data_IF_990634038139
#
_entry.id   IF_990634038139
#
_cell.length_a   1.000
_cell.length_b   1.000
_cell.length_c   1.000
_cell.angle_alpha   90.00
_cell.angle_beta   90.00
_cell.angle_gamma   90.00
#
_symmetry.space_group_name_H-M   'P 1'
#
loop_
_entity.id
_entity.type
_entity.pdbx_description
1 polymer ?
#
# COMPACT_ATOMS: atom_id res chain seq x y z
N UNK A 1 18.37 19.46 -17.76
CA UNK A 1 18.21 18.07 -18.21
C UNK A 1 17.20 17.23 -17.48
N UNK A 2 17.35 17.19 -15.65
CA UNK A 2 16.18 16.91 -14.80
C UNK A 2 14.94 17.16 -15.26
N UNK A 3 14.56 18.89 -15.55
CA UNK A 3 12.89 18.86 -15.68
C UNK A 3 12.60 18.21 -17.23
N UNK A 4 13.31 17.98 -17.92
CA UNK A 4 12.76 17.41 -19.06
C UNK A 4 12.56 15.57 -18.97
N UNK A 5 13.19 14.99 -18.26
CA UNK A 5 13.33 13.72 -17.86
C UNK A 5 12.06 13.35 -16.90
N UNK A 6 11.79 14.36 -15.45
CA UNK A 6 10.79 14.05 -15.47
C UNK A 6 9.24 14.91 -15.83
N UNK A 7 9.52 15.72 -16.80
CA UNK A 7 8.55 16.27 -17.79
C UNK A 7 7.70 17.32 -17.31
N UNK A 8 8.67 18.45 -16.32
CA UNK A 8 8.77 19.43 -15.70
C UNK A 8 8.38 20.48 -16.34
N UNK A 9 6.98 20.91 -16.37
CA UNK A 9 6.96 22.51 -17.46
C UNK A 9 6.97 23.79 -16.96
N UNK A 10 6.97 23.79 -15.26
CA UNK A 10 6.65 24.89 -14.65
C UNK A 10 7.69 24.42 -13.81
N UNK A 11 9.01 25.43 -13.49
CA UNK A 11 10.38 25.75 -13.12
C UNK A 11 10.10 25.42 -11.51
N UNK A 12 8.73 26.36 -11.33
CA UNK A 12 8.19 26.35 -9.40
C UNK A 12 8.37 25.19 -8.67
N UNK A 13 7.89 24.26 -9.40
CA UNK A 13 7.98 22.71 -8.77
C UNK A 13 9.54 21.94 -8.39
N UNK A 14 10.51 23.03 -8.88
CA UNK A 14 11.93 22.86 -8.41
C UNK A 14 11.99 23.10 -6.82
N UNK A 15 11.27 24.14 -6.31
CA UNK A 15 10.84 24.92 -4.89
C UNK A 15 10.09 24.26 -4.11
N UNK A 16 10.84 23.90 -3.01
CA UNK A 16 9.59 23.41 -2.07
C UNK A 16 8.51 23.87 -1.48
N UNK A 17 8.54 24.98 -1.52
CA UNK A 17 7.64 26.13 -0.87
C UNK A 17 6.12 25.84 -2.42
N UNK A 18 6.31 25.94 -3.49
CA UNK A 18 5.66 25.77 -4.53
C UNK A 18 5.52 24.23 -4.28
N UNK A 19 5.75 23.18 -4.35
CA UNK A 19 5.76 21.21 -3.63
C UNK A 19 4.30 21.57 -2.82
N UNK A 20 4.80 21.93 -1.47
CA UNK A 20 4.35 21.99 -0.18
C UNK A 20 3.12 22.92 -0.65
N UNK A 21 1.97 23.84 -1.45
CA UNK A 21 1.17 24.57 -2.08
C UNK A 21 0.31 23.69 -2.38
N UNK A 22 0.74 22.35 -3.36
CA UNK A 22 0.19 21.48 -4.02
C UNK A 22 -0.39 20.57 -3.31
N UNK A 23 0.15 20.19 -1.83
CA UNK A 23 -0.53 19.11 -1.59
C UNK A 23 -1.80 19.90 -0.03
N UNK A 24 -3.27 19.16 -0.23
CA UNK A 24 -4.10 19.49 0.67
C UNK A 24 -4.42 18.37 2.03
N UNK A 25 -3.68 18.11 2.96
CA UNK A 25 -3.89 17.42 3.63
C UNK A 25 -5.49 17.48 3.82
N UNK A 26 -5.35 16.01 4.51
CA UNK A 26 -6.74 15.56 5.64
C UNK A 26 -7.34 14.20 6.24
N UNK A 27 -7.93 13.83 7.36
CA UNK A 27 -8.07 13.29 7.66
C UNK A 27 -9.51 12.31 6.89
N UNK A 28 -9.37 11.48 6.29
CA UNK A 28 -10.46 10.11 5.86
C UNK A 28 -11.16 9.67 6.58
N UNK A 29 -12.82 10.03 7.13
CA UNK A 29 -13.14 9.42 7.71
C UNK A 29 -14.69 8.11 7.32
N UNK A 30 -14.13 7.96 6.34
CA UNK A 30 -14.67 6.92 5.36
C UNK A 30 -14.15 5.63 5.61
N UNK A 31 -14.23 5.04 6.96
CA UNK A 31 -14.31 2.96 7.45
C UNK A 31 -13.28 3.64 8.68
N UNK A 32 -11.80 3.29 8.43
CA UNK A 32 -10.87 3.37 9.13
C UNK A 32 -10.18 4.80 9.19
N UNK A 33 -10.04 5.94 9.94
CA UNK A 33 -9.50 6.95 9.68
C UNK A 33 -7.98 6.76 9.40
N UNK A 34 -7.86 7.38 8.23
CA UNK A 34 -7.00 7.85 7.55
C UNK A 34 -5.93 9.09 7.13
N UNK A 35 -4.80 9.45 7.22
CA UNK A 35 -4.02 10.50 6.62
C UNK A 35 -4.06 10.53 5.08
N UNK A 36 -4.70 11.33 4.37
CA UNK A 36 -4.43 11.87 2.96
C UNK A 36 -4.11 13.18 2.17
N UNK A 37 -2.85 12.77 1.75
CA UNK A 37 -2.40 13.87 1.22
C UNK A 37 -1.94 14.03 -0.67
N UNK A 38 -3.46 14.51 -0.84
CA UNK A 38 -3.43 14.17 -2.53
C UNK A 38 -2.83 15.46 -2.88
N UNK A 39 -1.81 15.28 -3.85
CA UNK A 39 -1.06 16.07 -5.10
C UNK A 39 -2.24 16.82 -5.47
N UNK A 40 -2.18 17.89 -6.25
CA UNK A 40 -2.62 18.71 -6.83
C UNK A 40 -2.73 18.08 -8.38
N UNK A 41 -3.40 18.44 -9.73
CA UNK A 41 -2.46 17.64 -10.80
C UNK A 41 -1.75 17.67 -11.41
N UNK A 42 -0.95 19.23 -11.06
CA UNK A 42 0.44 19.12 -12.08
C UNK A 42 1.73 18.18 -11.44
N UNK A 43 1.75 18.55 -10.03
CA UNK A 43 2.29 17.47 -9.34
C UNK A 43 2.22 15.56 -9.77
N UNK A 44 1.16 15.83 -9.10
CA UNK A 44 0.58 14.12 -9.71
C UNK A 44 1.38 13.67 -11.02
N UNK A 45 1.27 14.48 -11.85
CA UNK A 45 1.93 14.28 -13.53
C UNK A 45 3.09 13.93 -13.04
N UNK A 46 4.42 14.58 -12.60
CA UNK A 46 5.93 14.56 -12.14
C UNK A 46 6.19 13.20 -11.12
N UNK A 47 4.90 12.93 -10.33
CA UNK A 47 4.87 12.08 -9.52
C UNK A 47 4.92 10.74 -10.12
N UNK A 48 4.27 11.13 -11.05
CA UNK A 48 3.55 9.41 -12.30
C UNK A 48 5.14 9.28 -12.98
N UNK A 49 5.60 10.35 -13.63
CA UNK A 49 6.71 10.07 -13.82
C UNK A 49 7.79 9.47 -13.36
N UNK A 50 8.28 10.03 -11.75
CA UNK A 50 9.30 9.19 -11.11
C UNK A 50 9.11 8.30 -10.42
N UNK A 51 7.50 7.75 -10.32
CA UNK A 51 7.23 6.25 -10.05
C UNK A 51 7.49 5.42 -11.71
N UNK A 52 7.21 6.03 -12.51
CA UNK A 52 8.08 5.33 -13.64
C UNK A 52 8.89 4.69 -13.72
N UNK A 53 10.26 5.72 -13.34
CA UNK A 53 11.35 5.31 -13.61
C UNK A 53 12.26 4.63 -12.31
N UNK A 54 10.88 4.91 -11.35
CA UNK A 54 11.49 3.78 -9.92
C UNK A 54 10.99 2.43 -10.15
N UNK A 55 9.95 2.21 -10.70
CA UNK A 55 9.53 1.08 -11.75
C UNK A 55 10.62 -0.09 -12.40
N UNK A 56 11.47 0.93 -12.63
CA UNK A 56 12.33 0.09 -13.40
C UNK A 56 13.58 -1.00 -12.51
N UNK A 57 13.73 -0.41 -11.50
CA UNK A 57 14.80 -1.13 -10.40
C UNK A 57 14.03 -2.30 -9.78
N UNK A 58 14.46 -3.31 -9.69
CA UNK A 58 14.83 -4.54 -9.75
C UNK A 58 13.87 -4.83 -8.21
N UNK A 59 12.95 -4.77 -8.30
CA UNK A 59 12.24 -5.59 -6.89
C UNK A 59 11.90 -6.84 -6.55
N UNK A 60 12.46 -7.18 -5.22
CA UNK A 60 12.33 -9.10 -4.79
C UNK A 60 10.44 -8.86 -5.21
N UNK A 61 10.51 -10.74 -5.19
CA UNK A 61 9.35 -11.13 -5.60
C UNK A 61 8.13 -11.09 -4.84
N UNK A 62 8.88 -11.62 -3.69
CA UNK A 62 7.92 -10.99 -2.59
C UNK A 62 7.25 -9.77 -2.25
N UNK A 63 7.77 -9.15 -2.66
CA UNK A 63 6.85 -7.64 -2.83
C UNK A 63 5.47 -7.25 -3.67
N UNK A 64 4.68 -6.89 -3.43
CA UNK A 64 3.29 -6.93 -4.04
C UNK A 64 3.06 -4.90 -4.54
N UNK A 65 3.16 -5.18 -3.77
CA UNK A 65 3.00 -3.27 -3.58
C UNK A 65 3.36 -2.20 -4.27
N UNK A 66 3.17 -1.73 -5.24
CA UNK A 66 3.30 -0.56 -6.02
C UNK A 66 4.07 -1.01 -7.32
N UNK A 67 4.51 -2.08 -7.92
CA UNK A 67 5.08 -3.25 -8.70
C UNK A 67 3.83 -3.30 -9.59
N UNK A 68 4.28 -3.40 -10.95
CA UNK A 68 3.57 -3.41 -11.87
C UNK A 68 3.49 -4.90 -11.79
N UNK A 69 1.96 -5.28 -12.30
CA UNK A 69 1.59 -6.39 -13.03
C UNK A 69 1.22 -7.37 -11.27
N UNK A 70 1.60 -6.72 -10.31
CA UNK A 70 1.14 -7.74 -8.74
C UNK A 70 0.11 -7.11 -8.16
N UNK A 71 -0.88 -7.78 -7.78
CA UNK A 71 -1.56 -7.37 -6.62
C UNK A 71 -1.86 -7.86 -5.19
N UNK A 72 -2.73 -7.31 -4.83
CA UNK A 72 -3.03 -7.92 -3.62
C UNK A 72 -3.39 -9.38 -3.41
N UNK A 73 -4.25 -9.78 -3.99
CA UNK A 73 -4.18 -11.70 -4.66
C UNK A 73 -2.96 -11.92 -4.37
N UNK A 74 -2.23 -11.63 -5.63
CA UNK A 74 -0.98 -12.77 -5.30
C UNK A 74 0.18 -12.37 -4.11
N UNK A 75 -0.31 -11.37 -4.07
CA UNK A 75 0.72 -11.36 -1.73
C UNK A 75 -0.34 -12.30 -1.52
N UNK A 76 -1.20 -12.64 -1.52
CA UNK A 76 -2.01 -14.12 -0.80
C UNK A 76 -1.48 -15.31 -0.73
N UNK A 77 -1.50 -15.47 -2.34
CA UNK A 77 -1.02 -16.90 -3.49
C UNK A 77 0.23 -17.27 -2.69
N UNK A 78 1.15 -16.08 -2.77
CA UNK A 78 2.31 -16.72 -2.13
C UNK A 78 2.09 -17.31 -0.40
N UNK A 79 1.49 -17.46 0.11
CA UNK A 79 1.23 -17.76 1.44
C UNK A 79 0.26 -19.36 1.05
N UNK A 80 -0.05 -19.53 -0.26
CA UNK A 80 -1.10 -20.75 -0.90
C UNK A 80 0.26 -21.96 -0.41
N UNK A 81 -0.52 -23.35 -0.29
CA UNK A 81 0.98 -24.00 -0.99
C UNK A 81 -0.07 -25.63 -0.34
N UNK A 82 0.59 -26.67 -1.04
CA UNK A 82 0.23 -28.26 -0.59
C UNK A 82 -0.25 -28.74 0.35
N UNK A 83 0.32 -27.48 1.50
CA UNK A 83 0.33 -27.87 2.84
C UNK A 83 -0.26 -26.89 3.69
N UNK A 84 -1.10 -26.77 4.69
CA UNK A 84 -1.70 -26.58 5.86
C UNK A 84 -0.41 -25.39 6.44
N UNK A 85 -0.19 -24.13 6.34
CA UNK A 85 0.87 -23.46 7.08
C UNK A 85 -0.05 -22.32 8.17
N UNK A 86 0.63 -22.34 9.01
CA UNK A 86 0.56 -21.03 10.09
C UNK A 86 1.05 -19.77 9.54
N UNK A 87 0.64 -18.57 10.16
CA UNK A 87 0.69 -17.39 9.64
C UNK A 87 0.93 -16.42 10.77
N UNK A 88 1.42 -15.78 10.88
CA UNK A 88 2.30 -14.39 11.27
C UNK A 88 2.19 -13.41 10.29
N UNK A 89 1.19 -12.13 10.99
CA UNK A 89 0.79 -10.74 10.23
C UNK A 89 1.14 -9.68 11.34
N UNK A 90 2.16 -8.74 10.56
CA UNK A 90 2.18 -7.66 11.45
C UNK A 90 1.57 -6.35 10.15
N UNK A 91 1.18 -5.47 10.71
CA UNK A 91 0.64 -3.77 10.15
C UNK A 91 1.95 -2.48 10.75
N UNK A 92 2.81 -1.81 10.13
CA UNK A 92 3.64 -0.74 10.23
C UNK A 92 2.79 0.38 10.50
N UNK A 93 2.65 0.75 11.38
CA UNK A 93 1.91 1.95 11.86
C UNK A 93 1.63 3.69 11.09
N UNK A 94 0.94 4.10 10.55
CA UNK A 94 1.08 5.22 9.97
C UNK A 94 2.35 4.89 9.04
N UNK A 95 2.62 4.04 8.42
CA UNK A 95 3.89 3.89 7.64
C UNK A 95 4.60 5.14 6.43
N UNK A 96 3.60 5.80 5.87
CA UNK A 96 3.97 6.52 4.98
C UNK A 96 4.67 8.12 6.19
N UNK A 97 3.34 8.24 6.60
CA UNK A 97 4.19 9.55 7.38
C UNK A 97 5.44 9.35 8.35
N UNK A 98 4.94 8.00 8.50
CA UNK A 98 6.50 7.39 9.59
C UNK A 98 8.05 7.92 8.69
N UNK A 99 7.84 7.94 7.43
CA UNK A 99 9.10 7.43 6.42
C UNK A 99 9.67 9.39 6.43
N UNK A 100 10.58 9.62 7.28
CA UNK A 100 11.04 11.16 7.37
C UNK A 100 11.66 11.54 5.61
N UNK A 101 11.79 12.28 5.48
CA UNK A 101 12.16 13.52 4.43
C UNK A 101 13.49 13.18 4.57
N UNK A 102 14.42 12.67 5.52
CA UNK A 102 15.90 12.55 5.25
C UNK A 102 15.81 11.06 4.83
N UNK A 103 15.02 10.03 5.35
CA UNK A 103 15.03 8.79 4.64
C UNK A 103 15.07 8.39 3.11
N UNK A 104 13.91 9.73 2.67
CA UNK A 104 14.02 9.24 1.32
C UNK A 104 15.25 10.18 0.70
N UNK A 105 15.58 11.55 1.39
CA UNK A 105 16.76 11.91 1.09
C UNK A 105 17.95 11.26 0.76
N UNK A 106 18.17 9.91 1.36
CA UNK A 106 19.54 9.14 1.90
C UNK A 106 18.94 8.27 0.71
N UNK A 107 17.95 7.94 0.36
CA UNK A 107 17.66 6.85 -0.75
C UNK A 107 18.10 6.94 -2.38
N UNK A 108 17.70 8.77 -2.54
CA UNK A 108 17.91 9.74 -3.62
C UNK A 108 19.73 9.14 -3.37
N UNK A 109 20.52 9.76 -2.74
CA UNK A 109 21.72 10.38 -2.65
C UNK A 109 22.73 9.21 -2.20
N UNK A 110 22.27 7.98 -1.64
CA UNK A 110 23.20 7.20 -1.43
C UNK A 110 23.11 5.92 -1.85
N UNK A 111 21.56 5.51 -1.85
CA UNK A 111 21.65 4.11 -3.01
C UNK A 111 21.34 4.37 -4.48
N UNK A 112 20.65 5.76 -5.15
CA UNK A 112 20.81 5.72 -6.60
C UNK A 112 21.69 6.90 -7.01
N UNK A 113 22.95 7.02 -5.89
CA UNK A 113 23.58 7.96 -6.45
C UNK A 113 23.58 9.27 -6.87
N UNK A 114 22.22 9.90 -6.45
CA UNK A 114 22.02 11.03 -7.35
C UNK A 114 22.76 12.29 -6.78
N UNK A 115 23.14 13.44 -7.46
CA UNK A 115 24.35 14.48 -6.54
C UNK A 115 23.38 15.18 -6.16
N UNK A 116 23.70 16.17 -4.88
CA UNK A 116 22.87 16.36 -3.69
C UNK A 116 21.01 16.96 -4.26
N UNK A 117 21.55 18.22 -5.49
CA UNK A 117 20.71 18.58 -5.86
C UNK A 117 19.67 18.05 -6.33
N UNK A 118 19.78 16.84 -7.24
CA UNK A 118 19.16 16.32 -8.03
C UNK A 118 18.23 15.23 -6.88
N UNK A 119 18.80 15.15 -5.77
CA UNK A 119 18.48 13.97 -4.80
C UNK A 119 17.58 14.78 -3.91
N UNK A 120 17.52 16.36 -3.35
CA UNK A 120 17.25 17.41 -2.88
C UNK A 120 15.51 17.89 -3.63
N UNK A 121 16.00 17.98 -4.92
CA UNK A 121 14.48 18.27 -6.21
C UNK A 121 13.65 16.89 -6.05
N UNK A 122 14.10 15.54 -5.98
CA UNK A 122 13.25 14.51 -5.37
C UNK A 122 12.61 14.07 -4.60
N UNK A 123 13.63 14.36 -3.46
CA UNK A 123 12.72 14.55 -1.87
C UNK A 123 11.56 15.28 -2.17
N UNK A 124 11.72 16.68 -2.11
CA UNK A 124 10.79 17.41 -2.30
C UNK A 124 9.87 17.09 -3.12
N UNK A 125 9.35 16.65 -4.62
CA UNK A 125 8.45 16.03 -5.14
C UNK A 125 7.21 15.23 -4.59
N UNK A 126 8.08 14.30 -3.80
CA UNK A 126 7.57 13.23 -2.84
C UNK A 126 7.75 13.17 -1.43
N UNK A 127 7.49 14.48 -0.66
CA UNK A 127 7.51 14.56 0.43
C UNK A 127 6.93 15.67 0.65
N UNK A 128 5.90 15.77 1.95
CA UNK A 128 5.30 17.41 2.09
C UNK A 128 6.03 17.24 4.01
N UNK A 129 6.56 18.46 4.16
CA UNK A 129 6.48 19.51 5.39
C UNK A 129 5.17 20.23 6.07
N UNK A 130 4.53 19.40 6.75
CA UNK A 130 3.03 19.88 7.37
C UNK A 130 3.07 21.12 7.74
N UNK A 131 4.63 21.58 8.41
CA UNK A 131 4.69 22.47 9.61
C UNK A 131 5.12 23.86 8.49
N UNK A 132 5.13 23.65 7.06
CA UNK A 132 5.21 24.93 6.20
C UNK A 132 3.70 25.09 5.38
N UNK A 133 2.81 23.97 5.84
CA UNK A 133 1.54 24.98 5.43
C UNK A 133 0.72 25.62 5.99
N UNK A 134 -0.05 26.48 5.30
CA UNK A 134 -0.81 28.03 6.09
C UNK A 134 -2.04 27.30 5.65
N UNK A 135 -2.60 26.06 6.08
CA UNK A 135 -4.15 25.57 5.83
C UNK A 135 -4.99 25.47 7.13
N UNK A 136 -6.11 25.81 6.94
CA UNK A 136 -7.10 25.71 7.75
C UNK A 136 -7.66 24.00 7.97
N UNK A 137 -7.35 23.54 9.10
CA UNK A 137 -7.78 22.24 9.19
C UNK A 137 -6.89 20.97 9.54
N UNK A 138 -4.86 21.66 9.86
CA UNK A 138 -4.30 21.02 10.31
C UNK A 138 -4.49 20.67 11.78
N UNK A 139 -5.13 21.22 12.50
CA UNK A 139 -5.36 20.59 13.85
C UNK A 139 -5.78 18.80 14.00
N UNK A 140 -6.86 18.58 13.11
CA UNK A 140 -7.02 17.28 13.07
C UNK A 140 -5.89 16.29 12.30
N UNK A 141 -5.32 17.18 11.41
CA UNK A 141 -3.97 16.14 11.19
C UNK A 141 -3.13 15.55 12.17
N UNK A 142 -2.53 17.04 12.63
CA UNK A 142 -1.72 17.05 14.16
C UNK A 142 -2.06 15.84 14.86
N UNK A 143 -3.39 16.16 15.85
CA UNK A 143 -3.86 15.52 16.18
C UNK A 143 -4.10 13.75 15.73
N UNK A 144 -4.39 13.49 14.65
CA UNK A 144 -4.18 12.27 14.31
C UNK A 144 -2.65 11.67 13.85
N UNK A 145 -1.60 12.67 13.71
CA UNK A 145 -0.29 12.22 14.05
C UNK A 145 0.36 11.92 15.41
N UNK A 146 -0.14 12.75 16.23
CA UNK A 146 -0.17 12.37 18.01
C UNK A 146 -0.57 11.35 18.45
N UNK A 147 -1.86 10.84 18.11
CA UNK A 147 -2.40 9.56 18.38
C UNK A 147 -2.04 8.47 18.07
N UNK A 148 -1.23 8.83 16.22
CA UNK A 148 -0.12 7.45 16.29
C UNK A 148 1.15 7.19 16.61
N UNK A 149 2.05 8.35 17.71
CA UNK A 149 2.83 8.49 17.60
C UNK A 149 3.89 8.69 16.75
N UNK A 150 3.57 9.81 16.13
CA UNK A 150 4.54 10.01 14.69
C UNK A 150 4.91 11.02 14.56
N UNK A 151 6.00 11.32 15.03
CA UNK A 151 6.77 12.99 15.98
C UNK A 151 7.22 13.75 14.65
N UNK A 152 7.43 13.09 13.02
CA UNK A 152 7.92 13.65 11.94
C UNK A 152 7.11 14.06 11.08
N UNK A 153 6.69 15.64 10.83
CA UNK A 153 6.11 16.17 9.97
C UNK A 153 6.84 16.51 8.99
N UNK A 154 7.62 16.01 8.35
CA UNK A 154 7.82 16.20 7.02
C UNK A 154 8.47 14.51 6.68
N UNK A 155 7.59 14.50 5.73
CA UNK A 155 7.52 12.64 5.43
C UNK A 155 7.03 12.56 4.05
N UNK A 156 6.76 11.02 3.68
CA UNK A 156 6.49 10.41 2.60
C UNK A 156 5.26 11.17 2.29
N UNK A 157 4.70 11.75 1.40
CA UNK A 157 3.09 11.60 1.28
C UNK A 157 2.46 10.51 1.14
N UNK A 158 0.86 10.99 1.80
CA UNK A 158 0.05 10.00 1.96
C UNK A 158 -0.80 9.81 0.97
N UNK A 159 -0.55 9.14 -0.28
CA UNK A 159 -1.72 9.29 -1.25
C UNK A 159 -0.87 9.95 -2.47
N UNK A 160 0.29 9.76 -2.38
CA UNK A 160 0.67 10.42 -4.12
C UNK A 160 1.28 8.71 -4.69
N UNK A 161 0.94 9.08 -6.48
CA UNK A 161 1.70 7.92 -6.99
C UNK A 161 2.56 7.02 -6.63
N UNK A 162 3.97 7.98 -6.15
CA UNK A 162 5.33 7.45 -5.38
C UNK A 162 5.03 7.03 -4.82
N UNK A 163 4.48 7.19 -3.55
CA UNK A 163 4.23 6.05 -2.16
C UNK A 163 4.46 5.07 -1.47
N UNK A 164 3.54 4.13 -2.49
CA UNK A 164 3.85 2.47 -2.47
C UNK A 164 4.91 2.39 -2.95
N UNK A 165 5.54 2.34 -3.66
CA UNK A 165 7.20 2.23 -4.54
C UNK A 165 8.28 2.79 -3.56
N UNK A 166 8.07 3.91 -3.09
CA UNK A 166 9.31 4.52 -2.49
C UNK A 166 8.94 4.11 -0.62
N UNK A 167 8.02 3.37 -0.67
CA UNK A 167 7.58 3.17 0.90
C UNK A 167 8.42 1.66 1.01
N UNK A 168 8.60 1.12 -0.03
CA UNK A 168 9.62 -0.45 -0.07
C UNK A 168 11.07 0.05 -0.36
N UNK A 169 11.39 0.87 -1.32
CA UNK A 169 12.76 1.47 -1.98
C UNK A 169 13.66 2.01 -0.84
N UNK A 170 12.79 2.98 -0.21
CA UNK A 170 13.96 3.52 0.82
C UNK A 170 13.74 2.89 2.42
N UNK A 171 13.34 1.87 2.91
CA UNK A 171 13.37 0.93 3.84
C UNK A 171 14.14 -0.80 3.11
N UNK A 172 14.42 -0.85 1.79
CA UNK A 172 14.79 -2.19 1.03
C UNK A 172 15.77 -2.55 2.72
N UNK A 173 16.79 -2.28 3.16
CA UNK A 173 17.58 -2.64 4.03
C UNK A 173 16.56 -3.03 5.35
N UNK A 174 15.71 -2.73 6.00
CA UNK A 174 14.84 -3.33 6.73
C UNK A 174 14.11 -4.96 6.30
N UNK A 175 13.47 -4.26 4.87
CA UNK A 175 12.83 -5.88 4.40
C UNK A 175 13.80 -6.78 4.23
N UNK A 176 15.02 -6.65 3.84
CA UNK A 176 16.07 -7.27 3.47
C UNK A 176 16.35 -7.97 5.15
N UNK A 177 16.57 -7.82 5.95
CA UNK A 177 16.49 -7.70 7.43
C UNK A 177 15.72 -8.65 8.07
N UNK A 178 14.45 -8.63 7.76
CA UNK A 178 13.21 -9.59 7.67
C UNK A 178 13.49 -10.58 6.34
N UNK A 179 13.53 -10.31 5.36
CA UNK A 179 13.67 -11.56 4.50
C UNK A 179 14.75 -12.60 5.37
N UNK A 180 15.68 -12.05 5.16
CA UNK A 180 16.92 -13.52 6.20
C UNK A 180 16.50 -14.00 7.48
N UNK A 181 16.15 -13.13 8.38
CA UNK A 181 15.09 -13.75 9.58
C UNK A 181 14.16 -14.52 8.98
N UNK A 182 13.34 -14.20 8.21
CA UNK A 182 12.53 -15.41 7.08
C UNK A 182 13.02 -16.43 6.93
N UNK A 183 14.03 -16.62 6.11
CA UNK A 183 15.09 -17.52 5.30
C UNK A 183 15.71 -18.63 7.02
N UNK A 184 16.17 -18.27 7.58
CA UNK A 184 16.64 -18.52 8.63
C UNK A 184 15.76 -19.20 9.45
N UNK A 185 14.46 -19.03 9.70
CA UNK A 185 13.17 -20.10 10.55
C UNK A 185 12.26 -20.84 9.71
N UNK A 186 12.85 -20.88 8.19
CA UNK A 186 11.85 -21.77 7.01
C UNK A 186 10.52 -21.17 7.12
N UNK A 187 11.05 -19.92 6.73
CA UNK A 187 9.28 -19.03 6.65
C UNK A 187 9.56 -18.23 5.13
N UNK A 188 8.00 -18.26 4.69
CA UNK A 188 7.79 -17.24 3.38
C UNK A 188 7.20 -16.24 3.65
N UNK A 189 7.96 -15.05 3.51
CA UNK A 189 7.63 -13.60 3.91
C UNK A 189 6.80 -13.05 2.30
N UNK A 190 6.14 -12.02 2.79
CA UNK A 190 5.62 -11.49 1.78
C UNK A 190 5.05 -9.39 2.09
N UNK A 191 5.82 -8.54 1.44
CA UNK A 191 5.49 -7.37 2.15
C UNK A 191 4.49 -6.83 0.97
N UNK A 192 3.29 -6.19 1.41
CA UNK A 192 2.49 -5.37 0.73
C UNK A 192 1.98 -4.12 1.40
N UNK A 193 2.70 -2.97 1.12
CA UNK A 193 2.85 -1.36 1.94
C UNK A 193 2.93 -1.63 3.37
N UNK A 194 2.50 -1.87 3.99
CA UNK A 194 2.44 -1.51 5.56
C UNK A 194 2.25 -2.87 6.14
N UNK A 195 1.51 -4.05 5.64
CA UNK A 195 1.47 -5.01 5.50
C UNK A 195 2.54 -6.02 5.28
N UNK A 196 2.93 -6.83 6.63
CA UNK A 196 4.03 -7.81 5.93
C UNK A 196 3.88 -9.46 7.03
N UNK A 197 3.70 -10.19 5.84
CA UNK A 197 3.18 -11.51 6.79
C UNK A 197 4.19 -12.83 6.04
N UNK A 198 3.82 -13.28 7.16
CA UNK A 198 5.23 -14.78 7.00
C UNK A 198 4.12 -15.91 7.31
N UNK A 199 4.70 -16.76 6.64
CA UNK A 199 3.78 -18.08 6.74
C UNK A 199 5.12 -19.52 6.66
N UNK A 200 5.20 -20.40 7.53
CA UNK A 200 5.31 -21.54 7.66
C UNK A 200 4.59 -22.60 8.03
N UNK A 201 4.67 -24.01 7.45
CA UNK A 201 4.41 -25.59 8.04
C UNK A 201 4.62 -25.88 9.31
N UNK A 202 6.03 -25.16 10.50
CA UNK A 202 6.33 -25.34 10.94
C UNK A 202 5.28 -24.22 11.97
N UNK A 203 5.29 -24.00 13.28
CA UNK A 203 4.53 -23.42 14.33
C UNK A 203 5.93 -21.70 14.29
N UNK A 204 4.92 -20.61 14.05
CA UNK A 204 5.81 -19.80 14.39
C UNK A 204 6.29 -19.31 15.86
N UNK A 205 7.57 -19.41 16.22
CA UNK A 205 7.93 -19.51 17.32
C UNK A 205 8.38 -18.10 18.16
N UNK A 206 7.57 -17.67 19.41
CA UNK A 206 7.85 -16.58 20.02
C UNK A 206 9.09 -15.99 20.08
N UNK A 207 9.95 -16.63 19.45
CA UNK A 207 11.53 -16.05 19.51
C UNK A 207 11.03 -14.97 18.26
N UNK A 208 11.05 -15.83 16.89
CA UNK A 208 10.97 -15.42 16.08
C UNK A 208 10.31 -14.10 15.87
N UNK A 209 8.70 -14.07 16.52
CA UNK A 209 8.11 -12.76 16.84
C UNK A 209 8.68 -11.84 17.17
N UNK A 210 9.51 -11.72 18.47
CA UNK A 210 9.87 -10.88 19.16
C UNK A 210 11.26 -10.35 17.93
N UNK A 211 12.00 -11.31 17.49
CA UNK A 211 13.01 -10.69 16.08
C UNK A 211 12.58 -9.97 15.59
N UNK A 212 11.07 -10.43 14.70
CA UNK A 212 10.63 -9.48 13.59
C UNK A 212 9.86 -7.71 14.28
N UNK A 213 9.91 -7.92 15.74
CA UNK A 213 9.32 -6.92 16.54
C UNK A 213 10.98 -5.82 16.57
N UNK A 214 11.98 -6.80 17.06
CA UNK A 214 13.37 -5.88 17.10
C UNK A 214 13.91 -5.14 16.14
N UNK A 215 13.80 -6.01 14.47
CA UNK A 215 13.91 -5.24 13.58
C UNK A 215 13.23 -3.99 12.97
N UNK A 216 11.91 -4.10 12.84
CA UNK A 216 11.36 -3.00 12.91
C UNK A 216 11.37 -1.77 13.82
N UNK A 217 11.55 -1.99 14.82
CA UNK A 217 11.81 -1.30 16.10
C UNK A 217 13.34 0.00 15.79
N UNK A 218 14.13 -0.87 15.31
CA UNK A 218 15.83 -0.74 14.73
C UNK A 218 15.87 0.33 13.83
N UNK A 219 14.70 0.35 13.16
CA UNK A 219 14.13 1.24 11.91
C UNK A 219 13.42 2.12 12.52
N UNK A 220 13.24 2.92 13.71
CA UNK A 220 12.03 3.57 14.18
C UNK A 220 10.89 3.21 14.16
N UNK A 221 10.45 1.97 13.24
CA UNK A 221 9.33 2.02 13.16
C UNK A 221 8.08 1.19 14.00
N UNK A 222 6.95 1.37 14.05
CA UNK A 222 6.03 0.63 15.09
C UNK A 222 5.13 0.03 14.21
N UNK A 223 4.88 -0.96 15.54
CA UNK A 223 3.79 -2.14 15.06
C UNK A 223 2.28 -2.16 15.61
N UNK A 224 1.51 -1.73 14.54
CA UNK A 224 -0.01 -1.73 15.33
C UNK A 224 -0.57 -2.97 16.04
N UNK A 225 -0.36 -2.80 17.30
CA UNK A 225 -0.64 -4.32 18.15
C UNK A 225 -1.89 -5.10 17.51
N UNK A 226 -2.64 -4.20 17.69
CA UNK A 226 -4.32 -4.09 17.27
C UNK A 226 -4.27 -4.84 15.60
N UNK A 227 -3.43 -5.15 15.49
CA UNK A 227 -3.45 -5.69 13.79
C UNK A 227 -2.46 -6.89 13.92
N UNK A 228 -1.61 -7.02 14.55
CA UNK A 228 -1.06 -8.18 14.99
C UNK A 228 -1.67 -9.39 15.01
N UNK A 229 -1.27 -10.41 13.90
CA UNK A 229 -2.58 -11.23 14.07
C UNK A 229 -1.34 -12.89 14.13
N UNK A 230 -2.08 -14.02 14.91
CA UNK A 230 -1.07 -14.82 14.86
C UNK A 230 -2.12 -15.83 14.29
N UNK A 231 -1.83 -17.00 13.07
CA UNK A 231 -3.07 -18.41 13.21
C UNK A 231 -1.94 -19.07 13.02
N UNK A 232 -3.19 -20.02 13.39
CA UNK A 232 -2.65 -21.63 13.69
C UNK A 232 -3.38 -22.20 11.71
N UNK A 233 -2.59 -23.03 11.64
CA UNK A 233 -2.63 -23.69 10.67
C UNK A 233 -4.17 -24.10 10.53
N UNK A 234 -4.74 -24.72 11.36
CA UNK A 234 -6.22 -25.22 11.45
C UNK A 234 -7.38 -24.19 11.22
N UNK A 235 -7.36 -22.72 11.52
CA UNK A 235 -7.84 -21.84 11.25
C UNK A 235 -7.88 -20.64 9.71
N UNK A 236 -8.95 -20.67 9.35
CA UNK A 236 -8.80 -19.10 8.31
C UNK A 236 -8.15 -18.32 8.18
N UNK A 237 -7.47 -17.73 7.65
CA UNK A 237 -5.98 -16.63 7.26
C UNK A 237 -6.61 -15.53 6.24
N UNK A 238 -6.79 -14.33 7.07
CA UNK A 238 -7.18 -13.22 6.16
C UNK A 238 -5.40 -12.29 5.36
N UNK A 239 -5.25 -12.74 4.63
CA UNK A 239 -4.05 -11.44 3.83
C UNK A 239 -4.51 -10.64 2.83
N UNK A 240 -4.56 -9.59 2.77
CA UNK A 240 -4.24 -8.49 2.26
C UNK A 240 -5.85 -8.72 1.30
N UNK A 241 -6.97 -9.35 2.06
CA UNK A 241 -8.29 -9.11 1.68
C UNK A 241 -9.00 -10.30 1.11
N UNK A 242 -7.88 -11.06 0.92
CA UNK A 242 -8.05 -12.90 0.50
C UNK A 242 -8.43 -13.54 1.68
N UNK A 243 -8.87 -14.48 1.35
CA UNK A 243 -9.41 -15.81 2.67
C UNK A 243 -8.64 -17.18 2.21
N UNK A 244 -7.27 -17.28 3.12
CA UNK A 244 -7.06 -18.67 2.75
C UNK A 244 -7.59 -19.58 3.81
N UNK A 245 -8.41 -20.07 3.25
CA UNK A 245 -9.44 -21.39 4.18
C UNK A 245 -8.04 -22.61 4.92
N UNK A 246 -9.37 -23.57 5.60
CA UNK A 246 -8.54 -24.37 6.35
C UNK A 246 -7.45 -25.09 5.36
N UNK A 247 -8.26 -25.67 4.00
CA UNK A 247 -7.87 -26.60 3.52
C UNK A 247 -6.32 -25.83 2.36
N UNK A 248 -5.72 -24.24 2.98
CA UNK A 248 -5.15 -23.96 2.16
C UNK A 248 -5.09 -23.45 0.35
N UNK A 249 -6.75 -23.04 0.78
CA UNK A 249 -7.56 -22.34 -0.75
C UNK A 249 -7.25 -21.24 -0.78
N UNK A 250 -7.63 -20.40 -1.86
CA UNK A 250 -8.17 -18.96 -1.64
C UNK A 250 -9.69 -18.61 -1.84
N UNK A 251 -9.69 -18.03 -1.02
CA UNK A 251 -11.24 -17.70 -1.11
C UNK A 251 -11.92 -16.52 -0.89
N UNK A 252 -12.82 -16.10 -1.50
CA UNK A 252 -13.11 -14.63 -1.98
C UNK A 252 -13.98 -14.49 -0.32
N UNK A 253 -13.57 -13.00 0.44
CA UNK A 253 -13.82 -12.47 2.04
C UNK A 253 -15.34 -12.41 1.51
N UNK A 254 -15.87 -12.59 3.06
CA UNK A 254 -17.54 -13.17 2.83
C UNK A 254 -18.34 -11.30 2.50
N UNK A 255 -17.19 -10.58 3.08
CA UNK A 255 -17.63 -8.83 2.77
C UNK A 255 -18.08 -8.28 1.64
N UNK A 256 -16.94 -8.87 0.50
CA UNK A 256 -16.85 -8.66 -0.93
C UNK A 256 -18.12 -9.26 -1.44
N UNK A 257 -18.63 -10.54 -0.85
CA UNK A 257 -19.53 -11.41 -1.58
C UNK A 257 -20.59 -10.84 -1.11
N UNK A 258 -21.16 -10.26 -0.45
CA UNK A 258 -22.12 -9.39 0.41
C UNK A 258 -22.45 -8.18 -0.51
N UNK A 259 -21.10 -7.26 -1.07
CA UNK A 259 -21.33 -5.96 -1.45
C UNK A 259 -21.54 -6.38 -3.05
N UNK A 260 -21.26 -7.80 -3.85
CA UNK A 260 -21.43 -8.43 -4.76
C UNK A 260 -22.70 -8.30 -5.30
N UNK A 261 -23.35 -8.87 -4.11
CA UNK A 261 -24.92 -9.38 -3.83
C UNK A 261 -25.70 -7.85 -3.65
N UNK A 262 -25.09 -7.22 -3.03
CA UNK A 262 -25.94 -6.35 -2.62
C UNK A 262 -26.32 -4.87 -3.69
N UNK A 263 -24.97 -4.97 -4.46
CA UNK A 263 -25.09 -4.36 -5.68
C UNK A 263 -25.32 -4.80 -6.98
N UNK A 264 -25.46 -6.39 -7.43
CA UNK A 264 -26.23 -7.16 -8.21
C UNK A 264 -27.99 -6.37 -7.94
N UNK A 265 -28.11 -7.04 -6.77
CA UNK A 265 -29.81 -6.89 -6.51
C UNK A 265 -30.49 -5.44 -7.21
N UNK A 266 -29.23 -4.26 -6.73
CA UNK A 266 -29.77 -2.96 -6.61
C UNK A 266 -30.15 -2.69 -8.08
N UNK A 267 -28.95 -2.92 -8.94
CA UNK A 267 -28.52 -3.05 -10.41
C UNK A 267 -30.08 -3.72 -11.21
N UNK A 268 -30.41 -4.89 -10.68
CA UNK A 268 -31.87 -5.46 -11.13
C UNK A 268 -32.89 -4.71 -11.23
N UNK A 269 -33.07 -4.15 -10.15
CA UNK A 269 -33.85 -3.15 -9.72
C UNK A 269 -33.96 -1.73 -10.63
N UNK A 270 -32.89 -1.68 -10.71
CA UNK A 270 -32.62 -0.37 -11.56
C UNK A 270 -31.53 -0.35 -12.76
N UNK A 271 -32.00 -1.25 -13.91
CA UNK A 271 -30.86 -1.15 -14.61
C UNK A 271 -29.74 -0.44 -15.76
N UNK A 272 -30.59 0.87 -15.71
CA UNK A 272 -30.32 1.61 -15.96
C UNK A 272 -28.79 2.82 -15.29
N UNK A 273 -29.00 2.28 -14.01
CA UNK A 273 -27.96 2.94 -13.06
C UNK A 273 -26.12 3.02 -13.60
N UNK A 274 -25.38 3.80 -14.19
CA UNK A 274 -24.35 3.34 -14.65
C UNK A 274 -23.50 3.69 -13.73
N UNK A 275 -23.75 3.78 -12.63
CA UNK A 275 -22.72 4.65 -11.46
C UNK A 275 -22.72 2.91 -10.49
N UNK A 276 -24.23 2.37 -10.15
CA UNK A 276 -23.78 1.05 -9.56
C UNK A 276 -23.52 0.17 -10.42
N UNK A 277 -23.53 0.10 -11.94
CA UNK A 277 -23.11 -0.98 -13.33
C UNK A 277 -21.37 -0.48 -12.63
N UNK A 278 -20.79 0.56 -12.91
CA UNK A 278 -19.22 0.84 -12.85
C UNK A 278 -18.52 0.40 -11.34
N UNK A 279 -19.76 0.02 -10.26
CA UNK A 279 -19.17 -0.48 -9.11
C UNK A 279 -19.52 -1.88 -8.98
N UNK A 280 -20.64 -2.53 -9.67
CA UNK A 280 -20.13 -4.29 -9.82
C UNK A 280 -19.41 -4.84 -10.24
N UNK A 281 -19.03 -3.77 -11.54
CA UNK A 281 -17.79 -4.25 -13.02
C UNK A 281 -16.86 -4.41 -11.80
N UNK A 282 -16.55 -3.26 -10.78
CA UNK A 282 -15.29 -3.47 -9.97
C UNK A 282 -15.05 -4.23 -9.07
N UNK A 283 -16.26 -4.26 -8.14
CA UNK A 283 -16.26 -5.68 -7.26
C UNK A 283 -16.38 -6.51 -8.04
N UNK A 284 -17.20 -7.34 -8.89
CA UNK A 284 -16.34 -8.58 -9.88
C UNK A 284 -14.91 -8.84 -10.14
N UNK A 285 -14.75 -7.72 -10.63
CA UNK A 285 -13.27 -7.94 -11.25
C UNK A 285 -12.26 -8.16 -10.01
N UNK A 286 -12.44 -7.53 -8.81
CA UNK A 286 -11.72 -7.83 -7.44
C UNK A 286 -12.06 -9.26 -6.61
N UNK A 287 -13.20 -9.74 -7.16
CA UNK A 287 -13.51 -11.00 -6.93
C UNK A 287 -12.64 -12.26 -7.79
N UNK A 288 -12.66 -11.86 -9.01
CA UNK A 288 -11.91 -12.93 -10.03
C UNK A 288 -10.40 -12.49 -10.07
N UNK A 289 -9.85 -11.59 -9.43
CA UNK A 289 -8.76 -11.69 -9.08
C UNK A 289 -8.07 -12.70 -8.43
N UNK A 290 -8.79 -13.21 -7.01
CA UNK A 290 -8.81 -13.97 -5.64
C UNK A 290 -9.61 -15.49 -6.79
N UNK A 291 -10.48 -15.47 -7.17
CA UNK A 291 -11.34 -16.98 -8.07
C UNK A 291 -11.76 -16.62 -9.70
N UNK A 292 -10.75 -17.12 -10.47
CA UNK A 292 -11.10 -16.44 -12.43
C UNK A 292 -12.80 -17.27 -12.50
N UNK A 293 -12.89 -18.32 -11.96
CA UNK A 293 -13.85 -18.81 -12.23
C UNK A 293 -15.29 -18.22 -11.48
N UNK A 294 -15.15 -16.90 -10.52
CA UNK A 294 -15.76 -16.78 -9.49
C UNK A 294 -17.06 -15.72 -10.38
N UNK A 295 -18.48 -16.03 -10.16
CA UNK A 295 -19.59 -15.06 -10.73
C UNK A 295 -19.36 -14.91 -12.23
N UNK A 296 -19.76 -15.70 -12.50
CA UNK A 296 -19.30 -16.05 -14.49
C UNK A 296 -21.11 -15.31 -14.99
N UNK A 297 -21.96 -15.88 -13.93
CA UNK A 297 -23.18 -14.85 -15.10
C UNK A 297 -23.37 -13.32 -14.26
N UNK A 298 -23.03 -12.88 -13.31
CA UNK A 298 -22.93 -11.65 -12.68
C UNK A 298 -21.79 -10.66 -13.71
N UNK A 299 -20.89 -11.29 -13.96
CA UNK A 299 -19.68 -10.57 -14.45
C UNK A 299 -19.97 -10.58 -16.36
N UNK A 300 -21.12 -11.07 -16.40
CA UNK A 300 -22.09 -11.22 -17.95
C UNK A 300 -22.78 -9.69 -17.92
N UNK A 301 -23.88 -10.16 -16.82
CA UNK A 301 -24.73 -8.94 -16.36
C UNK A 301 -24.24 -7.71 -16.41
N UNK A 302 -22.90 -7.50 -15.67
CA UNK A 302 -22.66 -6.59 -15.60
C UNK A 302 -21.96 -5.87 -16.76
N UNK A 303 -20.95 -6.32 -17.14
CA UNK A 303 -20.30 -6.02 -18.96
C UNK A 303 -21.32 -6.12 -19.63
N UNK A 304 -22.25 -6.57 -20.19
CA UNK A 304 -23.29 -6.40 -20.94
C UNK A 304 -23.42 -4.58 -21.90
N UNK A 305 -23.31 -4.44 -23.07
CA UNK A 305 -23.77 -3.82 -23.45
C UNK A 305 -25.19 -3.23 -23.28
N UNK A 306 -25.76 -2.25 -22.58
CA UNK A 306 -27.05 -1.59 -22.64
C UNK A 306 -26.88 -0.72 -24.04
N UNK A 307 -28.32 -1.09 -24.94
CA UNK A 307 -28.67 -0.12 -25.98
C UNK A 307 -28.55 1.38 -25.62
N UNK A 308 -27.63 2.33 -26.04
CA UNK A 308 -27.81 3.86 -25.86
C UNK A 308 -29.41 3.74 -26.24
N UNK A 309 -30.13 4.45 -25.07
CA UNK A 309 -31.21 5.49 -25.54
C UNK A 309 -31.19 6.49 -25.88
#
# INVERSE_FOLDING_TARGET
>A
MLMYILRIRNEKLLRQDCVVSMISPYISKTGKSRLIEPPRSELKIVQKRIKTLLGKIDIPDNVFSGVKGKSYSDNAKLHLGDSRRNLYKIDLTAFFPSISRETVYQFFRKDLDCSPDVAAILTNLTTVDLTALNEKGLTEVFDFLEKKNVKCFNHLISGAPTSQILSYLVNHKMFDELQELANKFGATMSVYVDDVVFSSEHQISSYFRKSVLRVVQKYNYQISQKKVKGYSKAYPKLVTGVIIDKDGKATIKNSLRRKIKEQYDSLCDNPADKKSRQRLRGLVSAARQTDKSAYPNIRKFAFEKFPAN
#
